data_IF_171106701706
#
_entry.id   IF_171106701706
#
_cell.length_a   1.000
_cell.length_b   1.000
_cell.length_c   1.000
_cell.angle_alpha   90.00
_cell.angle_beta   90.00
_cell.angle_gamma   90.00
#
_symmetry.space_group_name_H-M   'P 1'
#
loop_
_entity.id
_entity.type
_entity.pdbx_description
1 polymer ?
#
# COMPACT_ATOMS: atom_id res chain seq x y z
N UNK A 1 27.23 5.65 -17.55
CA UNK A 1 25.65 5.98 -17.88
C UNK A 1 24.55 5.02 -17.11
N UNK A 2 24.02 5.44 -17.01
CA UNK A 2 22.71 4.72 -16.51
C UNK A 2 22.13 3.34 -17.16
N UNK A 3 22.21 2.31 -17.31
CA UNK A 3 22.21 1.50 -17.82
C UNK A 3 19.99 1.48 -18.20
N UNK A 4 19.57 1.83 -17.76
CA UNK A 4 18.04 2.40 -17.43
C UNK A 4 18.08 2.94 -18.36
N UNK A 5 18.33 3.95 -19.02
CA UNK A 5 17.91 4.98 -20.45
C UNK A 5 17.81 4.69 -21.70
N UNK A 6 17.76 3.27 -22.12
CA UNK A 6 17.52 2.43 -23.12
C UNK A 6 16.26 1.98 -23.18
N UNK A 7 15.70 1.11 -22.07
CA UNK A 7 14.50 0.40 -22.08
C UNK A 7 13.35 1.33 -21.77
N UNK A 8 13.08 3.10 -21.73
CA UNK A 8 12.29 3.63 -21.95
C UNK A 8 11.42 4.08 -22.92
N UNK A 9 10.67 3.28 -24.03
CA UNK A 9 10.12 4.05 -25.33
C UNK A 9 8.66 3.24 -24.64
N UNK A 10 8.04 4.11 -23.57
CA UNK A 10 6.99 4.25 -23.03
C UNK A 10 6.34 5.75 -23.44
N UNK A 11 5.22 4.99 -24.08
CA UNK A 11 3.92 6.09 -25.18
C UNK A 11 3.30 6.51 -23.86
N UNK A 12 3.53 8.43 -24.02
CA UNK A 12 2.57 8.98 -22.86
C UNK A 12 1.05 8.49 -23.70
N UNK A 13 0.33 7.77 -22.86
CA UNK A 13 -0.92 7.06 -22.93
C UNK A 13 -2.11 8.00 -22.83
N UNK A 14 -2.67 8.86 -23.58
CA UNK A 14 -3.51 9.92 -23.14
C UNK A 14 -4.90 8.98 -23.47
N UNK A 15 -5.97 8.28 -22.57
CA UNK A 15 -7.03 8.08 -22.70
C UNK A 15 -7.37 7.03 -23.94
N UNK A 16 -8.54 6.26 -23.85
CA UNK A 16 -10.03 6.66 -23.32
C UNK A 16 -9.78 6.53 -21.93
N UNK A 17 -10.77 7.83 -20.92
CA UNK A 17 -11.02 7.77 -19.93
C UNK A 17 -11.45 6.42 -18.54
N UNK A 18 -10.83 6.48 -17.73
CA UNK A 18 -11.82 5.74 -17.06
C UNK A 18 -13.16 5.09 -17.29
N UNK A 19 -13.57 4.25 -17.81
CA UNK A 19 -15.02 4.18 -17.93
C UNK A 19 -15.59 3.89 -16.61
N UNK A 20 -17.44 4.31 -16.36
CA UNK A 20 -18.38 4.46 -15.34
C UNK A 20 -18.03 2.95 -14.74
N UNK A 21 -17.93 1.96 -16.12
CA UNK A 21 -18.21 0.18 -16.00
C UNK A 21 -16.74 -0.24 -15.08
N UNK A 22 -15.71 0.00 -15.94
CA UNK A 22 -14.71 -0.05 -15.13
C UNK A 22 -14.46 0.28 -13.67
N UNK A 23 -14.72 1.76 -13.08
CA UNK A 23 -14.70 2.12 -12.12
C UNK A 23 -15.60 1.83 -11.19
N UNK A 24 -16.93 0.88 -11.62
CA UNK A 24 -17.21 0.76 -10.66
C UNK A 24 -17.29 -1.23 -10.33
N UNK A 25 -16.58 -1.65 -11.18
CA UNK A 25 -15.54 -3.11 -10.84
C UNK A 25 -15.13 -3.37 -10.52
N UNK A 26 -14.04 -2.37 -10.42
CA UNK A 26 -13.03 -2.28 -9.70
C UNK A 26 -13.21 -2.13 -7.88
N UNK A 27 -13.96 -0.70 -7.70
CA UNK A 27 -14.73 -0.51 -6.31
C UNK A 27 -15.14 -1.73 -6.12
N UNK A 28 -16.41 -2.76 -6.66
CA UNK A 28 -16.95 -4.04 -6.14
C UNK A 28 -16.18 -5.00 -5.89
N UNK A 29 -14.78 -5.21 -6.13
CA UNK A 29 -13.65 -6.19 -5.29
C UNK A 29 -12.82 -5.67 -4.71
N UNK A 30 -12.71 -4.48 -4.49
CA UNK A 30 -11.71 -3.72 -3.43
C UNK A 30 -12.13 -3.63 -2.10
N UNK A 31 -12.16 -4.47 -0.89
CA UNK A 31 -12.57 -4.15 0.69
C UNK A 31 -12.17 -2.95 0.84
N UNK A 32 -10.34 -2.55 0.85
CA UNK A 32 -10.10 -1.43 1.14
C UNK A 32 -10.71 -0.03 0.80
N UNK A 33 -12.13 -0.21 0.29
CA UNK A 33 -12.64 1.39 -0.05
C UNK A 33 -14.35 1.08 0.58
N UNK A 34 -14.08 -0.27 0.96
CA UNK A 34 -15.60 -0.18 1.47
C UNK A 34 -16.28 1.18 2.70
N UNK A 35 -15.30 1.38 3.29
CA UNK A 35 -15.89 2.83 4.19
C UNK A 35 -15.56 4.05 3.74
N UNK A 36 -15.93 4.29 2.50
CA UNK A 36 -15.87 4.87 0.91
C UNK A 36 -17.48 5.40 1.59
N UNK A 37 -17.93 6.68 1.56
CA UNK A 37 -19.51 6.85 1.43
C UNK A 37 -19.17 7.64 -0.05
N UNK A 38 -20.21 8.03 -0.90
CA UNK A 38 -20.19 8.17 -2.54
C UNK A 38 -19.36 9.85 -2.32
N UNK A 39 -18.84 10.73 -1.81
CA UNK A 39 -18.35 12.16 -2.31
C UNK A 39 -17.12 11.83 -2.19
N UNK A 40 -16.63 10.44 -1.26
CA UNK A 40 -15.13 9.91 -0.42
C UNK A 40 -14.99 8.94 -2.00
N UNK A 41 -15.74 8.61 -2.34
CA UNK A 41 -15.41 7.13 -3.72
C UNK A 41 -15.80 8.34 -5.00
N UNK A 42 -16.23 9.35 -4.77
CA UNK A 42 -16.15 10.59 -6.14
C UNK A 42 -14.22 10.85 -6.25
N UNK A 43 -14.17 11.47 -5.17
CA UNK A 43 -12.74 12.05 -4.73
C UNK A 43 -11.96 11.15 -5.27
N UNK A 44 -12.32 10.23 -4.80
CA UNK A 44 -10.74 8.77 -4.92
C UNK A 44 -10.98 8.64 -6.19
N UNK A 45 -12.11 8.30 -6.93
CA UNK A 45 -11.65 8.52 -9.00
C UNK A 45 -11.04 9.44 -9.65
N UNK A 46 -11.49 10.89 -9.10
CA UNK A 46 -10.91 11.89 -9.69
C UNK A 46 -9.42 11.85 -9.25
N UNK A 47 -8.83 11.48 -8.13
CA UNK A 47 -7.83 11.13 -8.04
C UNK A 47 -6.69 10.26 -8.45
N UNK A 48 -7.39 9.03 -8.92
CA UNK A 48 -6.92 7.97 -9.26
C UNK A 48 -6.78 8.52 -11.14
N UNK A 49 -8.10 8.95 -11.64
CA UNK A 49 -7.84 9.44 -12.43
C UNK A 49 -6.47 10.55 -12.98
N UNK A 50 -6.38 11.40 -12.39
CA UNK A 50 -5.34 12.40 -12.12
C UNK A 50 -3.73 11.71 -12.04
N UNK A 51 -3.75 10.33 -11.22
CA UNK A 51 -2.85 9.65 -11.29
C UNK A 51 -2.23 8.93 -12.22
N UNK A 52 -3.12 8.09 -13.25
CA UNK A 52 -3.03 7.84 -14.33
C UNK A 52 -2.52 8.47 -15.51
N UNK A 53 -3.00 10.21 -15.21
CA UNK A 53 -2.05 10.54 -16.36
C UNK A 53 -0.87 11.09 -15.85
N UNK A 54 -0.55 11.10 -14.88
CA UNK A 54 0.86 11.90 -14.42
C UNK A 54 1.68 10.93 -14.15
N UNK A 55 1.50 9.19 -13.78
CA UNK A 55 2.05 8.41 -13.40
C UNK A 55 2.46 7.72 -14.99
N UNK A 56 3.94 7.17 -15.40
CA UNK A 56 4.14 6.15 -15.89
C UNK A 56 4.08 4.70 -15.73
N UNK A 57 2.98 3.65 -16.49
CA UNK A 57 2.78 2.33 -15.89
C UNK A 57 3.94 1.40 -17.09
N UNK A 58 4.46 0.83 -16.50
CA UNK A 58 5.33 0.06 -17.11
C UNK A 58 5.34 -1.56 -17.29
N UNK A 59 4.93 -2.57 -18.47
CA UNK A 59 5.42 -3.61 -18.11
C UNK A 59 6.79 -4.20 -18.36
N UNK A 60 7.03 -5.14 -17.42
CA UNK A 60 8.20 -6.12 -17.57
C UNK A 60 8.03 -7.69 -18.11
N UNK A 61 8.70 -7.89 -18.57
CA UNK A 61 9.14 -9.37 -18.63
C UNK A 61 7.62 -10.26 -19.71
N UNK A 62 7.37 -9.08 -20.10
CA UNK A 62 6.18 -9.95 -21.19
C UNK A 62 5.17 -9.53 -20.30
N UNK A 63 4.88 -9.29 -19.24
CA UNK A 63 3.30 -8.64 -18.73
C UNK A 63 2.60 -7.73 -19.70
N UNK A 64 1.41 -7.70 -19.69
CA UNK A 64 0.06 -7.64 -20.35
C UNK A 64 -0.78 -6.07 -19.51
N UNK A 65 -0.39 -5.23 -19.62
CA UNK A 65 -0.48 -3.67 -18.78
C UNK A 65 -1.95 -3.57 -19.43
N UNK A 66 -3.38 -4.00 -18.96
CA UNK A 66 -4.55 -3.47 -19.59
C UNK A 66 -5.02 -2.30 -18.54
N UNK A 67 -5.86 -1.67 -18.96
CA UNK A 67 -6.71 -0.44 -17.73
C UNK A 67 -6.81 -0.69 -16.50
N UNK A 68 -7.91 -1.94 -16.44
CA UNK A 68 -8.28 -2.59 -15.17
C UNK A 68 -7.01 -2.93 -13.99
N UNK A 69 -5.93 -3.11 -14.85
CA UNK A 69 -4.65 -2.92 -13.51
C UNK A 69 -4.47 -1.62 -12.76
N UNK A 70 -3.98 -0.77 -14.22
CA UNK A 70 -3.82 0.20 -14.00
C UNK A 70 -4.84 0.74 -12.91
N UNK A 71 -5.92 1.06 -13.07
CA UNK A 71 -6.76 1.62 -12.36
C UNK A 71 -6.78 1.27 -10.98
N UNK A 72 -6.76 -0.25 -10.85
CA UNK A 72 -6.98 -1.06 -9.30
C UNK A 72 -5.10 -0.36 -8.84
N UNK A 73 -4.12 -0.45 -9.72
CA UNK A 73 -3.19 0.38 -8.78
C UNK A 73 -3.23 1.81 -8.58
N UNK A 74 -3.85 2.51 -9.12
CA UNK A 74 -4.08 3.73 -9.27
C UNK A 74 -5.37 3.88 -8.10
N UNK A 75 -6.22 3.07 -7.64
CA UNK A 75 -7.28 3.31 -7.04
C UNK A 75 -6.26 2.84 -5.50
N UNK A 76 -5.76 2.14 -5.30
CA UNK A 76 -5.40 1.83 -3.75
C UNK A 76 -4.16 2.66 -3.40
N UNK A 77 -3.11 3.48 -4.48
CA UNK A 77 -2.31 4.39 -4.05
C UNK A 77 -2.70 5.72 -3.68
N UNK A 78 -3.90 5.50 -4.36
CA UNK A 78 -4.91 7.08 -3.99
C UNK A 78 -5.49 7.24 -3.06
N UNK A 79 -5.83 6.01 -2.32
CA UNK A 79 -6.53 5.43 -1.20
C UNK A 79 -5.86 6.21 0.36
N UNK A 80 -4.56 6.00 0.23
CA UNK A 80 -3.55 6.12 0.72
C UNK A 80 -3.45 7.71 1.53
N UNK A 81 -3.58 8.19 0.40
CA UNK A 81 -3.57 9.56 0.19
C UNK A 81 -4.77 10.59 0.05
N UNK A 82 -5.70 10.20 0.03
CA UNK A 82 -7.23 10.19 -0.20
C UNK A 82 -7.16 11.37 0.73
N UNK A 83 -7.47 11.39 2.18
CA UNK A 83 -7.58 12.70 3.11
C UNK A 83 -5.71 13.15 4.00
N UNK A 84 -4.98 13.05 3.30
CA UNK A 84 -3.51 13.57 3.76
C UNK A 84 -3.45 14.39 2.50
N UNK A 85 -3.64 16.21 3.06
CA UNK A 85 -3.34 17.16 2.34
C UNK A 85 -1.77 17.26 1.96
N UNK A 86 -0.86 17.24 2.76
CA UNK A 86 0.15 17.28 3.18
C UNK A 86 1.45 16.41 2.01
N UNK A 87 0.97 14.91 2.30
CA UNK A 87 1.41 13.96 1.70
C UNK A 87 1.05 13.29 0.59
N UNK A 88 1.45 13.55 -0.59
CA UNK A 88 1.43 12.88 -1.97
C UNK A 88 2.58 12.17 -2.78
N UNK A 89 2.16 11.55 -3.91
CA UNK A 89 3.11 10.81 -4.61
C UNK A 89 3.92 11.56 -5.38
N UNK A 90 4.26 12.92 -5.56
CA UNK A 90 4.64 13.66 -6.55
C UNK A 90 6.05 13.30 -6.79
N UNK A 91 7.11 12.49 -6.14
CA UNK A 91 8.53 12.18 -6.53
C UNK A 91 8.08 11.12 -7.36
N UNK A 92 7.10 10.59 -6.95
CA UNK A 92 7.26 9.27 -7.75
C UNK A 92 6.66 9.36 -9.28
N UNK A 93 7.57 8.63 -10.21
CA UNK A 93 7.40 9.01 -11.67
C UNK A 93 7.11 7.67 -12.78
N UNK A 94 7.12 6.53 -11.96
CA UNK A 94 7.36 5.50 -12.95
C UNK A 94 6.80 4.07 -11.33
N UNK A 95 5.82 3.36 -12.40
CA UNK A 95 5.46 2.20 -11.90
C UNK A 95 5.74 0.89 -12.99
N UNK A 96 6.33 -0.22 -12.40
CA UNK A 96 6.74 -1.33 -12.83
C UNK A 96 6.15 -2.41 -12.54
N UNK A 97 5.04 -3.22 -13.40
CA UNK A 97 4.58 -4.47 -13.14
C UNK A 97 5.45 -5.65 -13.59
N UNK A 98 5.95 -6.45 -12.86
CA UNK A 98 5.99 -7.76 -13.23
C UNK A 98 4.99 -9.07 -13.58
N UNK A 99 4.98 -9.97 -14.17
CA UNK A 99 3.87 -11.26 -13.99
C UNK A 99 4.41 -11.93 -12.75
N UNK A 100 5.67 -12.32 -12.28
CA UNK A 100 6.04 -13.10 -10.75
C UNK A 100 6.51 -12.15 -10.31
N UNK A 101 7.03 -12.68 -8.98
CA UNK A 101 7.57 -12.33 -7.74
C UNK A 101 9.38 -12.35 -8.53
N UNK A 102 10.36 -12.00 -8.79
CA UNK A 102 11.39 -12.39 -9.00
C UNK A 102 12.57 -11.25 -7.97
N UNK A 103 13.74 -11.87 -8.16
CA UNK A 103 14.77 -11.79 -7.50
C UNK A 103 15.75 -11.10 -8.03
N UNK A 104 15.78 -9.50 -7.97
CA UNK A 104 17.04 -8.61 -8.06
C UNK A 104 18.21 -9.13 -8.42
N UNK A 105 19.02 -9.29 -9.35
CA UNK A 105 20.42 -10.22 -9.29
C UNK A 105 21.26 -9.05 -8.21
N UNK A 106 20.95 -7.96 -7.67
CA UNK A 106 21.57 -6.83 -6.50
C UNK A 106 21.47 -7.88 -4.94
N UNK A 107 21.64 -8.98 -5.05
CA UNK A 107 21.63 -9.47 -3.58
C UNK A 107 22.40 -8.36 -2.28
N UNK A 108 21.44 -7.62 -1.03
CA UNK A 108 22.11 -7.40 0.12
C UNK A 108 21.92 -8.50 0.94
N UNK A 109 22.91 -9.06 1.06
CA UNK A 109 22.99 -9.75 2.76
C UNK A 109 23.10 -9.13 3.48
N UNK A 110 21.84 -9.21 4.50
CA UNK A 110 21.83 -8.53 5.95
C UNK A 110 23.10 -8.74 6.40
N UNK A 111 22.95 -8.33 7.96
CA UNK A 111 24.28 -8.18 8.50
C UNK A 111 24.12 -9.79 9.65
N UNK A 112 23.05 -10.44 9.10
CA UNK A 112 22.71 -11.61 9.66
C UNK A 112 23.46 -12.91 9.10
N UNK A 113 23.72 -12.89 7.51
CA UNK A 113 23.84 -13.81 6.80
C UNK A 113 22.72 -14.57 6.41
N UNK A 114 21.40 -14.06 6.37
CA UNK A 114 20.31 -14.98 6.20
C UNK A 114 19.77 -14.51 4.88
N UNK A 115 19.62 -15.31 3.97
CA UNK A 115 18.94 -15.82 2.56
C UNK A 115 17.90 -16.44 2.58
N UNK A 116 16.52 -14.79 3.01
CA UNK A 116 15.39 -14.78 3.18
C UNK A 116 14.98 -15.56 1.53
N UNK A 117 14.35 -16.88 1.34
CA UNK A 117 13.57 -17.36 0.24
C UNK A 117 12.24 -16.65 0.31
N UNK A 118 12.01 -15.55 0.22
CA UNK A 118 10.90 -14.33 0.10
C UNK A 118 11.40 -13.64 -0.80
N UNK A 119 11.27 -13.38 -1.76
CA UNK A 119 12.22 -12.28 -2.92
C UNK A 119 11.36 -10.34 -2.57
N UNK A 120 11.91 -10.05 -1.64
CA UNK A 120 11.51 -8.72 -1.88
C UNK A 120 12.59 -7.93 -0.40
N UNK A 121 13.84 -8.04 -0.73
CA UNK A 121 14.71 -6.83 0.17
C UNK A 121 15.46 -5.91 -0.86
N UNK A 122 14.93 -4.94 -1.00
CA UNK A 122 16.00 -3.80 -1.87
C UNK A 122 16.17 -3.17 -0.82
N UNK A 123 17.39 -2.60 -0.54
CA UNK A 123 17.78 -1.44 0.34
C UNK A 123 16.69 -0.46 0.24
N UNK A 124 16.50 0.21 1.62
CA UNK A 124 15.70 1.59 1.59
C UNK A 124 15.86 2.78 1.03
N UNK A 125 17.34 2.39 1.14
CA UNK A 125 18.39 3.74 0.77
C UNK A 125 18.24 3.93 -0.87
N UNK A 126 18.23 3.04 -1.97
CA UNK A 126 18.40 3.19 -3.14
C UNK A 126 17.41 2.83 -4.13
N UNK A 127 16.26 3.22 -3.37
CA UNK A 127 15.31 2.90 -3.82
C UNK A 127 13.50 4.35 -3.29
N UNK A 128 14.44 5.14 -2.58
CA UNK A 128 13.31 5.98 -2.19
C UNK A 128 12.86 7.20 -3.25
N UNK A 129 13.42 7.68 -3.94
CA UNK A 129 12.81 7.93 -5.92
C UNK A 129 12.88 7.26 -6.95
N UNK A 130 13.21 5.95 -6.53
CA UNK A 130 12.81 5.11 -7.68
C UNK A 130 11.63 4.80 -8.03
N UNK A 131 11.25 4.28 -9.07
CA UNK A 131 9.75 3.42 -9.15
C UNK A 131 9.19 2.63 -7.95
N UNK A 132 7.66 3.02 -7.81
CA UNK A 132 6.98 1.38 -7.29
C UNK A 132 7.32 -0.02 -8.12
N UNK A 133 8.02 -0.75 -7.52
CA UNK A 133 7.42 -2.26 -8.03
C UNK A 133 6.69 -3.29 -7.68
N UNK A 134 5.98 -4.15 -8.63
CA UNK A 134 4.91 -4.59 -8.39
C UNK A 134 5.13 -6.28 -9.06
N UNK A 135 4.86 -7.40 -8.38
CA UNK A 135 4.82 -8.07 -8.68
C UNK A 135 3.27 -8.90 -8.56
N UNK A 136 2.98 -9.13 -10.24
CA UNK A 136 1.19 -9.28 -9.77
C UNK A 136 0.48 -10.29 -9.83
N UNK A 137 1.28 -11.16 -9.69
CA UNK A 137 1.20 -12.31 -8.95
C UNK A 137 0.76 -12.34 -7.82
N UNK A 138 1.20 -11.68 -7.07
CA UNK A 138 1.13 -11.40 -5.23
C UNK A 138 0.10 -10.18 -5.05
N UNK A 139 -0.62 -9.70 -5.93
CA UNK A 139 -1.92 -8.88 -6.07
C UNK A 139 -3.15 -9.76 -6.82
N UNK A 140 -2.91 -10.98 -7.36
CA UNK A 140 -3.71 -12.08 -7.83
C UNK A 140 -4.24 -12.94 -6.54
N UNK A 141 -2.85 -13.32 -5.85
CA UNK A 141 -3.35 -14.04 -4.05
C UNK A 141 -2.64 -13.21 -3.25
N UNK A 142 -4.02 -12.39 -2.94
CA UNK A 142 -3.55 -11.90 -1.60
C UNK A 142 -3.85 -12.56 -0.40
N UNK A 143 -3.00 -12.34 0.74
CA UNK A 143 -2.75 -13.29 2.07
C UNK A 143 -4.04 -12.23 2.68
N UNK A 144 -4.36 -12.96 3.74
CA UNK A 144 -5.74 -12.97 4.36
C UNK A 144 -5.22 -11.42 4.81
N UNK A 145 -5.69 -10.21 5.18
CA UNK A 145 -5.80 -8.53 5.26
C UNK A 145 -4.26 -8.12 4.48
N UNK A 146 -3.77 -8.59 3.41
CA UNK A 146 -2.74 -8.30 2.80
C UNK A 146 -2.96 -7.69 1.28
N UNK A 147 -2.48 -6.53 0.92
CA UNK A 147 -2.72 -5.73 -0.19
C UNK A 147 -0.87 -5.26 -0.30
N UNK A 148 -0.66 -5.78 -1.88
CA UNK A 148 0.91 -5.73 -2.19
C UNK A 148 0.72 -4.03 -2.81
N UNK A 149 -0.58 -4.12 -2.96
CA UNK A 149 -0.49 -2.08 -4.05
C UNK A 149 0.13 -1.60 -2.73
N UNK A 150 -1.03 -1.28 -1.50
CA UNK A 150 -1.03 -0.28 -0.57
C UNK A 150 0.37 -0.91 0.14
N UNK A 151 0.38 -1.79 0.78
CA UNK A 151 2.02 -2.06 0.75
C UNK A 151 3.08 -1.01 0.42
N UNK A 152 3.61 -1.21 -1.07
CA UNK A 152 4.38 -0.67 -1.69
C UNK A 152 4.37 0.98 -1.66
N UNK A 153 3.05 1.20 -1.41
CA UNK A 153 2.75 2.73 -1.62
C UNK A 153 3.01 3.36 -0.09
N UNK A 154 2.70 2.53 1.15
CA UNK A 154 2.66 2.62 2.87
C UNK A 154 4.20 3.52 2.46
N UNK A 155 5.43 2.57 2.14
CA UNK A 155 6.85 2.51 1.74
C UNK A 155 7.01 4.07 1.13
N UNK A 156 6.70 4.46 -0.26
CA UNK A 156 6.81 5.62 -0.76
C UNK A 156 6.09 7.10 -0.16
N UNK A 157 5.39 6.71 1.38
CA UNK A 157 5.04 7.84 2.19
C UNK A 157 6.01 7.71 3.59
N UNK A 158 6.32 6.41 3.85
CA UNK A 158 7.28 6.36 4.85
C UNK A 158 8.38 6.78 4.47
N UNK A 159 8.73 6.89 3.02
CA UNK A 159 10.36 7.29 2.75
C UNK A 159 10.26 9.00 2.51
N UNK A 160 9.14 9.28 2.55
CA UNK A 160 9.13 11.09 2.35
C UNK A 160 9.92 11.71 2.95
N UNK A 161 10.34 11.47 3.88
CA UNK A 161 11.72 12.20 5.24
C UNK A 161 13.29 11.86 4.68
N UNK A 162 13.13 11.07 3.70
CA UNK A 162 14.01 10.58 3.47
C UNK A 162 14.96 8.87 3.71
N UNK A 163 13.80 8.19 4.51
CA UNK A 163 14.23 7.04 5.29
C UNK A 163 12.52 6.35 5.33
N UNK A 164 12.95 4.99 5.42
CA UNK A 164 12.12 3.67 5.56
C UNK A 164 12.39 3.48 6.61
N UNK A 165 11.08 3.88 7.36
CA UNK A 165 11.78 3.26 9.22
C UNK A 165 10.20 3.32 9.89
N UNK A 166 9.38 3.69 9.19
CA UNK A 166 8.03 3.17 9.65
C UNK A 166 7.07 4.81 10.29
N UNK A 167 8.11 5.69 9.75
CA UNK A 167 7.84 7.27 10.58
C UNK A 167 7.53 8.14 9.19
N UNK A 168 6.57 8.08 8.69
CA UNK A 168 6.45 9.07 7.70
C UNK A 168 6.43 10.56 8.62
N UNK A 169 6.25 11.28 7.24
CA UNK A 169 6.28 12.57 7.69
C UNK A 169 4.48 12.68 8.46
N UNK A 170 4.66 13.29 10.13
CA UNK A 170 3.68 13.25 10.65
C UNK A 170 2.52 14.34 10.24
N UNK A 171 1.29 13.92 10.19
CA UNK A 171 0.17 15.78 10.37
C UNK A 171 0.76 16.35 11.28
N UNK A 172 0.95 17.76 11.18
CA UNK A 172 0.82 18.38 12.17
C UNK A 172 -0.05 18.25 14.06
N UNK A 173 -0.86 17.38 13.53
CA UNK A 173 -2.22 17.55 15.45
C UNK A 173 -1.90 16.28 15.82
N UNK A 174 -0.82 15.00 15.03
CA UNK A 174 -0.21 13.71 15.03
C UNK A 174 1.10 13.60 15.86
N UNK A 175 0.92 13.18 17.27
CA UNK A 175 2.00 13.43 18.21
C UNK A 175 3.33 12.25 17.71
N UNK A 176 4.36 12.41 16.84
CA UNK A 176 5.21 11.65 16.67
C UNK A 176 5.80 11.05 17.46
N UNK A 177 5.97 11.72 18.87
CA UNK A 177 6.31 10.58 20.35
C UNK A 177 5.76 9.58 20.71
N UNK A 178 4.02 9.84 20.65
CA UNK A 178 3.24 8.58 21.00
C UNK A 178 3.15 7.52 19.79
N UNK A 179 3.02 8.12 18.14
CA UNK A 179 3.35 7.31 17.35
C UNK A 179 4.66 6.69 17.14
N UNK A 180 5.69 6.83 17.71
CA UNK A 180 7.14 6.03 17.95
C UNK A 180 6.86 5.17 19.09
N UNK A 181 6.43 5.71 19.96
CA UNK A 181 5.87 4.93 21.22
C UNK A 181 4.84 3.40 20.88
N UNK A 182 3.80 3.89 20.47
CA UNK A 182 2.54 2.91 20.01
C UNK A 182 3.23 1.62 18.86
N UNK A 183 3.20 2.12 18.27
CA UNK A 183 4.39 1.68 16.70
C UNK A 183 5.09 0.35 17.04
N UNK A 184 6.24 0.78 18.35
CA UNK A 184 7.30 0.26 18.79
C UNK A 184 6.66 -0.72 19.68
N UNK A 185 5.85 -0.53 20.73
CA UNK A 185 5.08 -1.12 21.16
C UNK A 185 4.26 -2.44 20.41
N UNK A 186 3.48 -2.22 19.48
CA UNK A 186 3.17 -3.60 18.87
C UNK A 186 4.23 -4.26 17.85
N UNK A 187 4.98 -3.65 17.62
CA UNK A 187 6.40 -4.10 16.67
C UNK A 187 7.09 -5.06 18.08
N UNK A 188 7.13 -4.69 19.23
CA UNK A 188 8.11 -5.77 20.08
C UNK A 188 7.04 -6.67 20.71
N UNK A 189 6.02 -6.73 20.72
CA UNK A 189 5.33 -7.52 21.39
C UNK A 189 4.57 -8.58 20.48
N UNK A 190 4.51 -8.04 18.59
CA UNK A 190 4.59 -9.58 18.11
C UNK A 190 5.94 -9.90 17.59
N UNK A 191 7.18 -9.28 17.62
CA UNK A 191 8.22 -10.53 18.18
C UNK A 191 8.55 -10.99 19.07
N UNK A 192 7.65 -10.63 20.15
CA UNK A 192 8.02 -11.29 21.51
C UNK A 192 7.22 -12.32 20.94
N UNK A 193 5.91 -12.51 20.71
CA UNK A 193 4.93 -13.29 20.01
C UNK A 193 5.80 -14.91 19.32
N UNK A 194 6.06 -14.22 18.23
CA UNK A 194 6.91 -14.81 17.20
C UNK A 194 7.81 -15.95 17.86
N UNK A 195 8.48 -14.82 18.51
CA UNK A 195 9.95 -15.89 19.55
C UNK A 195 9.98 -17.13 20.26
N UNK A 196 8.13 -16.82 20.51
CA UNK A 196 7.79 -18.45 21.23
C UNK A 196 6.84 -19.21 20.94
N UNK A 197 7.14 -19.02 19.57
CA UNK A 197 6.73 -20.01 18.39
C UNK A 197 4.78 -20.16 18.94
N UNK A 198 4.27 -18.56 19.06
CA UNK A 198 2.95 -18.08 19.41
C UNK A 198 2.45 -17.89 17.96
N UNK A 199 0.79 -17.95 17.81
CA UNK A 199 0.39 -17.70 16.26
C UNK A 199 0.11 -16.18 16.29
N UNK A 200 1.25 -15.83 15.40
CA UNK A 200 0.74 -14.43 14.45
C UNK A 200 -0.41 -14.07 14.44
N UNK A 201 -1.10 -12.62 14.90
CA UNK A 201 -2.63 -12.49 15.04
C UNK A 201 -2.22 -11.32 13.48
N UNK A 202 -1.34 -10.91 13.40
CA UNK A 202 -0.93 -10.34 11.76
C UNK A 202 0.31 -11.29 11.07
N UNK A 203 0.23 -10.55 9.94
CA UNK A 203 0.80 -11.56 9.36
C UNK A 203 2.64 -11.00 10.23
N UNK A 204 3.50 -12.37 9.98
CA UNK A 204 4.29 -12.62 10.35
C UNK A 204 5.74 -11.42 9.90
N UNK A 205 5.47 -11.16 8.90
CA UNK A 205 6.48 -10.53 7.78
C UNK A 205 6.50 -9.04 8.58
N UNK A 206 5.48 -8.78 9.11
CA UNK A 206 5.60 -7.32 10.31
C UNK A 206 5.99 -7.14 11.00
N UNK A 207 6.60 -8.16 11.79
CA UNK A 207 7.86 -8.57 12.39
C UNK A 207 9.52 -8.36 12.02
N UNK A 208 9.95 -8.33 10.98
CA UNK A 208 10.95 -8.00 9.90
C UNK A 208 11.74 -6.50 10.37
N UNK A 209 10.65 -5.94 10.47
CA UNK A 209 11.48 -3.68 10.99
C UNK A 209 10.08 -3.32 11.16
N UNK A 210 10.46 -2.11 11.42
CA UNK A 210 9.60 -1.31 12.13
C UNK A 210 8.82 -0.27 10.57
N UNK A 211 9.76 -0.45 9.44
CA UNK A 211 8.98 0.40 8.30
C UNK A 211 8.23 -1.19 7.39
N UNK A 212 8.39 -2.06 7.71
CA UNK A 212 7.68 -3.35 6.86
C UNK A 212 6.42 -3.50 8.49
N UNK A 213 6.60 -3.08 9.46
CA UNK A 213 5.28 -3.07 10.67
C UNK A 213 4.55 -2.46 9.85
N UNK A 214 5.01 -0.61 9.52
CA UNK A 214 4.38 0.48 9.52
C UNK A 214 3.28 -0.35 8.02
N UNK A 215 3.95 -0.73 7.16
CA UNK A 215 3.39 -0.97 5.62
C UNK A 215 2.43 -2.18 5.86
N UNK A 216 2.52 -3.33 6.73
CA UNK A 216 1.61 -4.28 7.17
C UNK A 216 0.31 -3.90 7.59
N UNK A 217 0.71 -2.92 8.68
CA UNK A 217 -0.68 -2.57 9.63
C UNK A 217 -1.42 -1.75 8.42
N UNK A 218 -0.95 -0.88 7.67
CA UNK A 218 -1.32 0.08 6.76
C UNK A 218 -2.23 -0.80 5.93
N UNK A 219 -1.74 -1.91 5.05
CA UNK A 219 -2.65 -2.97 4.29
C UNK A 219 -4.19 -3.23 5.45
N UNK A 220 -3.74 -3.74 6.70
CA UNK A 220 -5.06 -4.21 7.14
C UNK A 220 -5.87 -3.58 7.85
N UNK A 221 -5.24 -1.83 7.93
CA UNK A 221 -6.12 -0.98 8.00
C UNK A 221 -7.35 -0.31 7.91
N UNK A 222 -6.89 -0.94 6.27
CA UNK A 222 -8.09 -0.67 4.91
C UNK A 222 -8.63 -2.29 4.67
N UNK A 223 -7.42 -3.42 4.54
CA UNK A 223 -8.63 -4.39 4.23
C UNK A 223 -9.04 -5.23 5.45
N UNK A 224 -8.36 -5.08 6.66
CA UNK A 224 -8.95 -6.14 7.56
C UNK A 224 -8.87 -4.89 9.17
N UNK A 225 -9.52 -4.04 9.07
CA UNK A 225 -9.49 -2.87 10.16
C UNK A 225 -10.04 -3.55 11.44
N UNK A 226 -11.04 -4.45 11.56
CA UNK A 226 -11.32 -5.14 12.66
C UNK A 226 -10.51 -6.17 13.00
N UNK A 227 -9.41 -7.12 12.35
CA UNK A 227 -8.40 -7.39 12.85
C UNK A 227 -7.06 -6.60 13.58
N UNK A 228 -7.20 -5.56 12.91
CA UNK A 228 -6.22 -4.48 13.38
C UNK A 228 -6.21 -4.00 14.60
N UNK A 229 -7.32 -3.46 14.55
CA UNK A 229 -7.96 -2.86 15.93
C UNK A 229 -7.94 -3.63 17.09
N UNK A 230 -8.93 -5.26 16.84
CA UNK A 230 -8.41 -5.98 18.13
C UNK A 230 -7.61 -6.64 18.62
N UNK A 231 -6.13 -6.75 17.45
CA UNK A 231 -4.72 -7.24 18.09
C UNK A 231 -4.15 -6.17 18.76
N UNK A 232 -4.03 -4.63 17.84
CA UNK A 232 -3.42 -3.55 17.89
C UNK A 232 -3.87 -2.45 18.22
N UNK A 233 -4.98 -2.03 18.81
CA UNK A 233 -5.72 -0.97 18.96
C UNK A 233 -5.49 0.40 18.83
N UNK A 234 -4.26 0.94 19.64
CA UNK A 234 -3.56 1.83 19.45
C UNK A 234 -2.85 2.34 17.84
N UNK A 235 -2.49 1.22 17.65
CA UNK A 235 -1.62 1.18 15.99
C UNK A 235 -3.03 1.40 15.49
N UNK A 236 -3.84 1.30 15.19
CA UNK A 236 -5.06 1.48 14.17
C UNK A 236 -5.82 3.01 14.85
N UNK A 237 -5.69 3.37 15.88
CA UNK A 237 -6.13 4.74 16.47
C UNK A 237 -4.91 5.43 15.69
N UNK A 238 -3.45 5.52 15.86
CA UNK A 238 -2.51 6.21 15.33
C UNK A 238 -2.45 6.38 13.64
N UNK A 239 -3.06 5.02 12.99
CA UNK A 239 -3.47 5.27 11.92
C UNK A 239 -4.78 5.76 11.16
N UNK A 240 -5.90 5.92 11.89
CA UNK A 240 -6.96 6.24 11.61
C UNK A 240 -6.64 7.77 12.02
N UNK A 241 -5.61 8.41 12.94
CA UNK A 241 -5.26 10.02 12.68
C UNK A 241 -4.53 10.26 11.72
N UNK A 242 -4.01 9.54 11.56
CA UNK A 242 -2.58 9.71 10.48
C UNK A 242 -3.40 10.13 8.69
N UNK A 243 -4.02 8.69 8.30
CA UNK A 243 -4.63 9.09 6.89
C UNK A 243 -5.72 9.14 7.13
N UNK A 244 -6.44 10.56 8.66
CA UNK A 244 -7.73 11.20 8.25
C UNK A 244 -9.04 10.27 8.01
N UNK A 245 -8.99 8.93 8.30
CA UNK A 245 -9.94 8.26 7.59
C UNK A 245 -10.13 7.04 8.91
N UNK A 246 -11.55 6.49 8.80
CA UNK A 246 -11.74 5.43 9.96
C UNK A 246 -12.63 4.39 8.65
N UNK A 247 -11.87 3.56 8.95
CA UNK A 247 -11.80 1.83 8.28
C UNK A 247 -13.15 1.07 8.92
N UNK A 248 -13.06 0.76 10.39
CA UNK A 248 -13.93 0.84 11.38
C UNK A 248 -14.92 1.06 11.00
N UNK A 249 -15.90 0.39 10.44
CA UNK A 249 -17.45 0.61 10.41
C UNK A 249 -18.34 0.07 11.99
N UNK A 250 -18.92 1.31 12.02
CA UNK A 250 -19.80 0.53 13.63
C UNK A 250 -20.55 -0.51 13.08
N UNK A 251 -20.88 -2.00 12.90
CA UNK A 251 -21.66 -2.61 13.00
C UNK A 251 -23.07 -2.03 13.50
N UNK A 252 -24.09 -0.97 12.88
CA UNK A 252 -25.77 -0.71 12.99
C UNK A 252 -25.91 -2.37 12.02
N UNK A 253 -26.62 -2.89 13.05
CA UNK A 253 -27.47 -3.55 12.09
C UNK A 253 -28.58 -3.71 11.02
N UNK A 254 -27.87 -3.89 10.10
CA UNK A 254 -28.77 -3.67 8.85
C UNK A 254 -28.88 -2.49 7.71
N UNK A 255 -27.82 -2.11 6.96
CA UNK A 255 -27.35 -1.93 5.71
C UNK A 255 -26.02 -2.33 5.18
N UNK A 256 -26.29 -3.00 3.75
CA UNK A 256 -25.62 -3.06 2.46
C UNK A 256 -25.43 -1.92 1.52
N UNK A 257 -24.26 -1.45 1.50
CA UNK A 257 -24.02 -0.06 0.80
C UNK A 257 -25.12 -0.30 -0.46
N UNK A 258 -26.03 1.03 -0.71
CA UNK A 258 -27.35 0.44 -1.41
C UNK A 258 -26.57 0.59 -3.26
N UNK A 259 -25.41 0.96 -3.25
CA UNK A 259 -24.74 0.99 -4.82
C UNK A 259 -24.95 -0.32 -4.99
N UNK A 260 -24.93 -1.81 -4.37
CA UNK A 260 -24.65 -2.86 -4.91
C UNK A 260 -26.07 -3.49 -5.78
N UNK A 261 -27.02 -2.59 -5.70
CA UNK A 261 -28.67 -3.40 -5.96
C UNK A 261 -29.04 -2.58 -7.70
N UNK A 262 -27.83 -2.34 -8.74
CA UNK A 262 -27.97 -2.79 -9.82
C UNK A 262 -27.35 -3.43 -10.63
N UNK A 263 -28.04 -4.66 -10.84
CA UNK A 263 -27.20 -5.67 -11.61
C UNK A 263 -28.23 -5.56 -13.22
#
# INVERSE_FOLDING_TARGET
>A
MPWYKDLFRGRRVVDPPVTEQLWQQIVARSPAVLHLDRDALARLKLAAERFLQTKSFEAARGMVLDDGIRLQIALHACLLTLDLPHLDYRALHSIIVYPDAFLSPHRHIDQAGVVHAGGRTLAGEAWLNGPVVLAWSDVLQPRPGGNVILHEFAHKLDGVNGVVNGFPPMPPNLSSRQWSLDLQSAFDTLNWQLDRGLPAAIDAYAATSPAEFFAVCSEYFFEAPGQLHAVFPEVYEQLEQFFGQRTLRHHSAGSAPAWRLHS
#
